data_IF_171967152802
#
_entry.id   IF_171967152802
#
_cell.length_a   1.000
_cell.length_b   1.000
_cell.length_c   1.000
_cell.angle_alpha   90.00
_cell.angle_beta   90.00
_cell.angle_gamma   90.00
#
_symmetry.space_group_name_H-M   'P 1'
#
loop_
_entity.id
_entity.type
_entity.pdbx_description
1 polymer ?
#
# COMPACT_ATOMS: atom_id res chain seq x y z
N UNK A 1 12.54 9.70 25.24
CA UNK A 1 13.91 9.70 24.36
C UNK A 1 13.36 8.21 23.64
N UNK A 2 12.79 7.13 24.33
CA UNK A 2 12.71 5.89 23.99
C UNK A 2 11.73 5.77 22.53
N UNK A 3 10.62 6.54 22.47
CA UNK A 3 10.06 7.10 21.57
C UNK A 3 10.81 7.68 19.79
N UNK A 4 11.89 8.32 20.01
CA UNK A 4 12.26 9.10 19.25
C UNK A 4 13.66 7.77 18.63
N UNK A 5 13.62 7.07 19.57
CA UNK A 5 14.53 6.24 18.71
C UNK A 5 14.33 4.42 17.95
N UNK A 6 13.00 4.75 18.63
CA UNK A 6 11.85 3.34 18.27
C UNK A 6 11.66 4.13 16.69
N UNK A 7 11.39 5.44 17.24
CA UNK A 7 10.65 5.74 15.37
C UNK A 7 11.89 5.61 14.59
N UNK A 8 13.14 6.14 14.90
CA UNK A 8 14.61 6.14 13.96
C UNK A 8 14.64 4.80 13.97
N UNK A 9 14.66 3.34 14.24
CA UNK A 9 14.99 2.22 13.87
C UNK A 9 14.05 2.11 13.18
N UNK A 10 12.15 1.72 13.08
CA UNK A 10 11.08 1.66 12.33
C UNK A 10 11.75 2.18 11.16
N UNK A 11 12.16 4.11 10.69
CA UNK A 11 12.62 4.69 9.39
C UNK A 11 13.88 4.23 8.91
N UNK A 12 14.29 3.90 9.48
CA UNK A 12 15.77 3.14 8.89
C UNK A 12 15.42 1.50 8.46
N UNK A 13 14.69 0.22 9.19
CA UNK A 13 14.05 -0.02 8.32
C UNK A 13 13.36 -0.43 7.27
N UNK A 14 12.13 1.03 7.38
CA UNK A 14 11.33 1.10 6.31
C UNK A 14 12.19 1.71 4.73
N UNK A 15 13.41 2.13 5.23
CA UNK A 15 14.07 2.83 4.15
C UNK A 15 14.74 1.92 3.70
N UNK A 16 15.38 0.86 4.94
CA UNK A 16 15.92 -0.16 3.79
C UNK A 16 15.00 -1.00 2.82
N UNK A 17 13.69 -1.49 3.77
CA UNK A 17 13.06 -2.49 2.73
C UNK A 17 12.42 -1.85 1.63
N UNK A 18 12.22 -0.12 1.43
CA UNK A 18 11.96 0.10 0.79
C UNK A 18 13.24 0.28 -1.10
N UNK A 19 14.44 0.33 -0.19
CA UNK A 19 15.75 0.50 -1.21
C UNK A 19 15.44 -1.36 -1.88
N UNK A 20 15.39 -2.19 -0.88
CA UNK A 20 15.33 -3.50 -1.28
C UNK A 20 14.01 -3.81 -2.50
N UNK A 21 12.72 -3.19 -1.98
CA UNK A 21 11.75 -3.34 -3.13
C UNK A 21 12.51 -2.90 -4.52
N UNK A 22 12.99 -1.70 -4.36
CA UNK A 22 13.44 -0.48 -5.27
C UNK A 22 14.39 -1.61 -5.84
N UNK A 23 15.30 -2.49 -5.92
CA UNK A 23 16.56 -2.74 -6.38
C UNK A 23 16.05 -4.19 -6.68
N UNK A 24 15.12 -5.01 -6.07
CA UNK A 24 14.52 -6.29 -6.79
C UNK A 24 13.65 -6.20 -7.55
N UNK A 25 12.40 -4.67 -7.52
CA UNK A 25 11.86 -4.28 -8.49
C UNK A 25 13.07 -4.19 -10.06
N UNK A 26 13.27 -3.20 -10.05
CA UNK A 26 14.95 -2.81 -10.75
C UNK A 26 15.35 -4.13 -11.39
N UNK A 27 16.03 -5.07 -10.76
CA UNK A 27 16.82 -6.15 -11.55
C UNK A 27 16.49 -7.12 -11.64
N UNK A 28 15.08 -7.79 -10.83
CA UNK A 28 14.61 -8.94 -11.23
C UNK A 28 12.88 -8.96 -11.52
N UNK A 29 12.07 -8.02 -11.34
CA UNK A 29 11.12 -7.88 -11.79
C UNK A 29 10.95 -7.90 -13.87
N UNK A 30 11.55 -6.95 -14.06
CA UNK A 30 11.27 -6.55 -14.95
C UNK A 30 12.81 -5.89 -16.07
N UNK A 31 14.02 -6.96 -16.10
CA UNK A 31 14.73 -6.17 -16.57
C UNK A 31 14.85 -6.24 -18.42
N UNK A 32 13.95 -6.17 -18.85
CA UNK A 32 13.44 -5.86 -20.05
C UNK A 32 12.38 -5.27 -20.47
N UNK A 33 11.82 -4.67 -19.36
CA UNK A 33 10.20 -3.84 -19.20
C UNK A 33 10.78 -2.19 -19.50
N UNK A 34 11.01 -1.62 -21.13
CA UNK A 34 11.30 -0.31 -21.72
C UNK A 34 9.96 0.76 -21.10
N UNK A 35 9.38 0.39 -20.18
CA UNK A 35 8.27 1.28 -19.45
C UNK A 35 8.51 2.08 -18.51
N UNK A 36 8.90 2.93 -18.67
CA UNK A 36 9.53 4.07 -17.75
C UNK A 36 8.39 4.86 -17.17
N UNK A 37 7.48 4.11 -16.49
CA UNK A 37 6.71 4.41 -15.16
C UNK A 37 6.90 4.57 -13.91
N UNK A 38 7.97 5.05 -13.29
CA UNK A 38 8.37 4.92 -11.71
C UNK A 38 7.46 5.45 -10.79
N UNK A 39 6.01 6.05 -11.49
CA UNK A 39 4.79 6.14 -10.48
C UNK A 39 4.49 4.75 -10.10
N UNK A 40 4.71 3.41 -11.08
CA UNK A 40 4.52 1.86 -10.68
C UNK A 40 5.42 1.55 -9.85
N UNK A 41 6.76 1.57 -10.20
CA UNK A 41 7.86 1.57 -9.27
C UNK A 41 7.31 1.76 -7.77
N UNK A 42 7.52 2.98 -7.49
CA UNK A 42 7.05 3.91 -6.51
C UNK A 42 5.71 3.08 -5.92
N UNK A 43 4.60 2.88 -6.37
CA UNK A 43 4.15 2.06 -5.79
C UNK A 43 3.95 0.80 -5.58
N UNK A 44 4.76 0.10 -6.05
CA UNK A 44 5.31 -1.13 -5.32
C UNK A 44 6.33 -1.58 -4.53
N UNK A 45 7.33 -0.35 -4.83
CA UNK A 45 8.55 -0.46 -3.32
C UNK A 45 7.74 0.10 -2.10
N UNK A 46 6.54 0.73 -2.19
CA UNK A 46 5.96 1.79 -0.78
C UNK A 46 5.54 0.86 -0.05
N UNK A 47 4.00 -0.02 -1.39
CA UNK A 47 3.64 -1.21 -0.76
C UNK A 47 4.01 -2.42 -0.23
N UNK A 48 5.43 -2.54 -0.92
CA UNK A 48 5.99 -3.45 -0.30
C UNK A 48 6.94 -3.02 1.08
N UNK A 49 7.40 -1.77 0.91
CA UNK A 49 8.19 -1.97 2.06
C UNK A 49 7.34 -1.77 3.51
N UNK A 50 5.81 -0.78 3.12
CA UNK A 50 4.93 -1.00 4.64
C UNK A 50 4.45 -2.65 4.93
N UNK A 51 4.48 -3.73 3.70
CA UNK A 51 3.84 -4.77 4.31
C UNK A 51 5.01 -5.24 5.09
N UNK A 52 6.59 -5.45 4.78
CA UNK A 52 7.83 -5.77 5.25
C UNK A 52 8.05 -4.62 6.58
N UNK A 53 7.54 -3.58 6.50
CA UNK A 53 7.67 -2.83 8.30
C UNK A 53 6.16 -3.46 9.29
N UNK A 54 4.50 -3.91 8.05
CA UNK A 54 4.10 -4.50 9.25
C UNK A 54 4.36 -6.09 9.60
N UNK A 55 5.29 -7.11 9.18
CA UNK A 55 5.65 -7.88 9.21
C UNK A 55 6.78 -7.61 10.20
N UNK A 56 7.97 -6.90 10.33
CA UNK A 56 8.67 -6.50 11.24
C UNK A 56 7.72 -5.68 12.80
N UNK A 57 7.35 -5.36 13.04
CA UNK A 57 6.14 -4.79 13.86
C UNK A 57 5.87 -6.36 14.66
N UNK A 58 5.52 -6.96 14.26
CA UNK A 58 5.16 -8.40 14.70
C UNK A 58 6.82 -9.08 15.42
N UNK A 59 7.01 -8.82 14.65
CA UNK A 59 8.55 -9.63 15.13
C UNK A 59 9.24 -9.09 16.65
N UNK A 60 9.21 -7.42 16.32
CA UNK A 60 9.23 -6.60 17.53
C UNK A 60 8.48 -7.06 18.51
N UNK A 61 7.15 -7.35 18.20
CA UNK A 61 6.08 -7.36 19.72
C UNK A 61 6.57 -8.36 20.32
N UNK A 62 7.06 -9.88 19.40
CA UNK A 62 7.40 -11.35 19.88
C UNK A 62 8.82 -10.86 20.58
N UNK A 63 9.57 -9.98 19.84
CA UNK A 63 11.05 -9.82 20.35
C UNK A 63 11.21 -8.92 21.87
N UNK A 64 9.66 -8.55 21.77
CA UNK A 64 10.15 -7.28 22.97
C UNK A 64 11.07 -6.10 23.02
N UNK A 65 11.42 -6.02 21.72
CA UNK A 65 12.31 -4.61 21.39
C UNK A 65 11.75 -3.24 21.53
N UNK A 66 10.69 -3.21 21.28
CA UNK A 66 10.24 -1.66 20.85
C UNK A 66 8.79 -1.24 21.92
N UNK A 67 9.02 -0.18 22.67
CA UNK A 67 8.43 0.11 23.72
C UNK A 67 6.65 -0.24 23.08
N UNK A 68 5.74 -0.54 24.42
CA UNK A 68 4.42 -1.07 23.13
C UNK A 68 3.24 0.08 23.08
N UNK A 69 3.81 1.23 23.78
CA UNK A 69 3.08 2.40 23.28
C UNK A 69 3.76 2.95 21.62
N UNK A 70 4.60 3.00 21.23
CA UNK A 70 5.47 3.22 20.25
C UNK A 70 5.17 2.29 19.33
N UNK A 71 4.86 1.03 19.09
CA UNK A 71 4.48 0.05 18.56
C UNK A 71 3.30 0.45 18.43
N UNK A 72 2.11 0.21 19.26
CA UNK A 72 0.34 0.85 19.02
C UNK A 72 0.40 1.88 18.08
N UNK A 73 1.36 2.89 17.98
CA UNK A 73 1.18 4.18 16.95
C UNK A 73 2.07 3.96 15.44
N UNK A 74 2.88 3.11 15.36
CA UNK A 74 3.36 2.27 14.26
C UNK A 74 2.52 1.55 13.58
N UNK A 75 2.13 0.56 14.36
CA UNK A 75 1.14 -0.12 14.09
C UNK A 75 -0.10 0.09 13.27
N UNK A 76 -0.85 1.03 14.14
CA UNK A 76 -1.96 2.34 13.52
C UNK A 76 -1.06 2.57 12.16
N UNK A 77 -0.59 3.49 12.46
CA UNK A 77 0.06 4.40 10.83
C UNK A 77 -0.08 3.40 9.83
N UNK A 78 0.54 2.00 10.17
CA UNK A 78 1.25 1.22 8.58
C UNK A 78 -0.13 0.45 8.85
N UNK A 79 -0.59 0.06 9.16
CA UNK A 79 -2.47 -0.67 8.55
C UNK A 79 -3.47 0.85 7.85
N UNK A 80 -3.31 2.03 8.19
CA UNK A 80 -4.28 2.90 7.76
C UNK A 80 -3.37 2.79 6.38
N UNK A 81 -2.10 3.20 6.09
CA UNK A 81 -0.80 3.31 5.13
C UNK A 81 -1.04 2.22 3.99
N UNK A 82 -1.41 1.30 4.58
CA UNK A 82 -1.31 -0.05 3.87
C UNK A 82 -2.72 -0.04 2.99
N UNK A 83 -3.71 0.28 4.02
CA UNK A 83 -5.49 0.29 3.80
C UNK A 83 -5.13 0.82 2.46
N UNK A 84 -4.86 2.36 2.52
CA UNK A 84 -4.87 3.43 2.00
C UNK A 84 -4.38 2.98 0.06
N UNK A 85 -3.31 2.63 0.69
CA UNK A 85 -2.11 1.78 -1.01
C UNK A 85 -3.24 0.81 -1.21
N UNK A 86 -4.09 0.11 -0.94
CA UNK A 86 -4.56 -0.96 -1.39
C UNK A 86 -5.86 -0.75 -1.67
N UNK A 87 -6.65 0.13 -1.01
CA UNK A 87 -8.16 0.30 -1.29
C UNK A 87 -8.37 1.76 -2.59
N UNK A 88 -7.37 2.46 -2.35
CA UNK A 88 -7.30 3.93 -3.16
C UNK A 88 -6.52 3.98 -4.15
N UNK A 89 -5.01 3.72 -4.08
CA UNK A 89 -4.03 4.12 -4.61
C UNK A 89 -4.14 2.80 -5.61
N UNK A 90 -4.24 1.52 -5.41
CA UNK A 90 -3.56 0.16 -6.16
C UNK A 90 -5.19 0.13 -7.43
N UNK A 91 -6.11 0.53 -6.87
CA UNK A 91 -7.43 0.22 -8.11
C UNK A 91 -7.39 1.56 -9.19
N UNK A 92 -7.04 2.79 -8.57
CA UNK A 92 -7.38 4.12 -9.48
C UNK A 92 -6.05 3.66 -10.51
N UNK A 93 -4.95 2.93 -9.85
CA UNK A 93 -3.70 2.41 -10.99
C UNK A 93 -4.14 1.69 -11.73
N UNK A 94 -4.48 0.25 -11.26
CA UNK A 94 -5.11 -0.76 -12.18
C UNK A 94 -5.85 -0.24 -13.25
N UNK A 95 -7.06 0.58 -12.27
CA UNK A 95 -8.07 -0.12 -13.45
C UNK A 95 -7.24 1.35 -15.00
N UNK A 96 -6.93 2.39 -14.29
CA UNK A 96 -5.66 3.37 -15.39
C UNK A 96 -5.39 2.58 -16.48
N UNK A 97 -5.10 1.71 -15.93
CA UNK A 97 -3.47 0.92 -17.26
C UNK A 97 -4.11 -0.10 -17.58
N UNK A 98 -5.55 -0.44 -17.73
CA UNK A 98 -6.39 -1.47 -18.07
C UNK A 98 -7.02 -0.77 -19.10
N UNK A 99 -7.96 0.21 -18.68
CA UNK A 99 -8.64 1.26 -19.64
C UNK A 99 -7.33 1.88 -20.95
N UNK A 100 -6.31 2.13 -20.59
CA UNK A 100 -5.52 2.91 -21.31
C UNK A 100 -4.73 2.00 -22.39
N UNK A 101 -4.92 0.40 -22.24
CA UNK A 101 -4.54 -0.82 -23.16
C UNK A 101 -5.43 -1.25 -23.77
N UNK A 102 -6.75 -0.63 -23.83
CA UNK A 102 -7.86 -1.41 -24.81
C UNK A 102 -7.60 -0.30 -26.13
N UNK A 103 -7.62 -0.90 -27.10
CA UNK A 103 -6.91 -0.11 -28.24
C UNK A 103 -8.57 0.59 -28.49
N UNK A 104 -9.81 0.50 -28.13
CA UNK A 104 -11.00 0.93 -28.48
C UNK A 104 -11.93 1.95 -28.01
N UNK A 105 -10.73 2.48 -26.90
CA UNK A 105 -10.87 3.60 -26.00
C UNK A 105 -10.21 4.92 -26.30
N UNK A 106 -11.20 5.70 -27.03
CA UNK A 106 -10.88 7.20 -27.43
C UNK A 106 -9.62 7.51 -25.83
N UNK A 107 -8.33 8.61 -26.37
CA UNK A 107 -7.44 8.57 -25.09
C UNK A 107 -7.82 9.65 -24.13
N UNK A 108 -9.08 10.62 -24.65
CA UNK A 108 -9.98 11.98 -24.09
C UNK A 108 -10.68 11.18 -23.03
N UNK A 109 -11.24 9.64 -23.30
CA UNK A 109 -12.21 9.23 -22.29
C UNK A 109 -11.67 8.32 -21.19
N UNK A 110 -10.23 8.06 -21.40
CA UNK A 110 -9.36 7.30 -20.35
C UNK A 110 -9.57 7.48 -19.36
N UNK A 111 -9.11 8.79 -18.97
CA UNK A 111 -9.50 9.69 -17.66
C UNK A 111 -10.74 9.46 -16.97
N UNK A 112 -11.84 10.02 -17.47
CA UNK A 112 -13.14 10.14 -17.28
C UNK A 112 -13.91 8.86 -16.45
N UNK A 113 -13.46 7.98 -17.61
CA UNK A 113 -13.79 6.49 -17.37
C UNK A 113 -12.95 5.56 -15.91
N UNK A 114 -11.90 6.20 -16.01
CA UNK A 114 -10.48 5.85 -14.92
C UNK A 114 -11.54 6.30 -13.50
N UNK A 115 -11.56 7.69 -13.44
CA UNK A 115 -12.50 7.91 -12.63
C UNK A 115 -13.98 7.07 -11.81
N UNK A 116 -14.19 7.05 -13.19
CA UNK A 116 -16.01 6.04 -13.00
C UNK A 116 -15.85 4.78 -12.71
N UNK A 117 -14.56 4.46 -13.21
CA UNK A 117 -14.49 2.75 -12.59
C UNK A 117 -14.10 2.34 -11.34
N UNK A 118 -13.15 3.41 -11.32
CA UNK A 118 -12.39 3.66 -9.31
C UNK A 118 -14.00 3.95 -8.55
N UNK A 119 -14.50 5.09 -8.62
CA UNK A 119 -15.87 4.91 -7.81
C UNK A 119 -16.55 4.13 -7.91
N UNK A 120 -16.99 3.25 -9.17
CA UNK A 120 -17.65 2.27 -8.92
C UNK A 120 -17.33 1.03 -8.01
N UNK A 121 -15.92 1.08 -8.33
CA UNK A 121 -14.68 0.07 -7.32
C UNK A 121 -15.35 0.47 -5.62
N UNK A 122 -15.24 1.72 -5.62
CA UNK A 122 -15.38 1.72 -3.84
C UNK A 122 -16.79 2.26 -3.61
N UNK A 123 -17.69 2.25 -4.59
CA UNK A 123 -19.37 1.89 -4.11
C UNK A 123 -19.39 0.40 -3.81
N UNK A 124 -18.59 -0.89 -4.60
CA UNK A 124 -18.69 -1.86 -4.25
C UNK A 124 -17.81 -2.18 -3.27
N UNK A 125 -16.54 -1.66 -2.81
CA UNK A 125 -16.28 -2.14 -1.92
C UNK A 125 -17.09 -1.81 -0.29
N UNK A 126 -17.06 -0.34 -0.31
CA UNK A 126 -18.69 0.20 0.63
C UNK A 126 -19.88 -0.92 1.09
N UNK A 127 -20.22 -1.15 -0.10
CA UNK A 127 -21.65 -2.08 -0.36
C UNK A 127 -21.07 -3.43 -0.06
N UNK A 128 -19.75 -4.22 0.11
CA UNK A 128 -19.37 -5.06 0.34
C UNK A 128 -18.92 -5.26 1.86
N UNK A 129 -18.91 -4.09 1.95
CA UNK A 129 -17.87 -3.90 3.61
C UNK A 129 -19.31 -3.78 4.33
N UNK A 130 -20.41 -3.47 4.20
CA UNK A 130 -21.49 -3.12 4.63
C UNK A 130 -22.47 -4.65 5.24
N UNK A 131 -22.30 -5.39 4.72
CA UNK A 131 -22.50 -7.29 5.12
C UNK A 131 -21.48 -7.58 6.28
N UNK A 132 -19.78 -7.25 6.41
CA UNK A 132 -19.16 -7.71 7.32
C UNK A 132 -20.20 -7.13 9.11
N UNK A 133 -20.11 -8.59 9.50
CA UNK A 133 -20.85 -8.21 10.91
C UNK A 133 -19.33 -7.76 11.85
N UNK A 134 -19.39 -6.56 11.67
CA UNK A 134 -18.37 -6.05 12.81
C UNK A 134 -19.37 -5.60 13.93
N UNK A 135 -19.87 -6.19 14.45
CA UNK A 135 -21.14 -6.22 15.96
C UNK A 135 -19.86 -5.93 16.74
N UNK A 136 -19.65 -4.68 17.47
CA UNK A 136 -19.54 -4.80 18.47
C UNK A 136 -20.54 -5.44 19.82
N UNK A 137 -19.54 -6.02 20.35
CA UNK A 137 -20.88 -6.44 21.27
C UNK A 137 -21.29 -5.21 21.94
N UNK A 138 -22.91 -4.66 21.74
CA UNK A 138 -23.60 -4.10 22.54
C UNK A 138 -23.86 -4.28 23.95
N UNK A 139 -22.73 -4.84 24.94
CA UNK A 139 -23.00 -5.09 26.19
C UNK A 139 -21.93 -4.51 27.17
#
# INVERSE_FOLDING_TARGET
>A
MALLEDTLVVFITQVLFFAGGWVFFMKQLFRDYEVHHVLVQLIFSITFSLSCTMFELIIFEILGVLHSNSRYIHWKLGLYAILFMTIVILPFYIGYFVLSNIRFIQKQLIKPLTVASWLGFMYLFWKLGDPFPILSPKH
#
